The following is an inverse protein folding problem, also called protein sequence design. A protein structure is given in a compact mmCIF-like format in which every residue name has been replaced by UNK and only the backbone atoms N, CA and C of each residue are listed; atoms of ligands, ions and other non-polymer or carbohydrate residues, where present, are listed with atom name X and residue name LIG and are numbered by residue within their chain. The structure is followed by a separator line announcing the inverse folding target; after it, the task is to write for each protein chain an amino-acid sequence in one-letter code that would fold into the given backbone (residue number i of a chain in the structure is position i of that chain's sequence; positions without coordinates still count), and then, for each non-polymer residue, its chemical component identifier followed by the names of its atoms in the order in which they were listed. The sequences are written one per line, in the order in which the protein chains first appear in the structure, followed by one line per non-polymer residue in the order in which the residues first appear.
data_IF_975630039674
#
_entry.id   IF_975630039674
#
_cell.length_a   1.000
_cell.length_b   1.000
_cell.length_c   1.000
_cell.angle_alpha   90.00
_cell.angle_beta   90.00
_cell.angle_gamma   90.00
#
_symmetry.space_group_name_H-M   'P 1'
#
loop_
_entity.id
_entity.type
_entity.pdbx_description
1 polymer ?
#
# COMPACT_ATOMS: atom_id res chain seq x y z
N UNK A 1 -27.87 3.41 -24.78
CA UNK A 1 -27.42 2.30 -24.22
C UNK A 1 -27.00 2.36 -23.00
N UNK A 2 -27.68 2.26 -21.44
CA UNK A 2 -26.87 2.53 -20.61
C UNK A 2 -25.51 1.70 -20.31
N UNK A 3 -24.51 2.89 -20.42
CA UNK A 3 -22.97 2.61 -20.35
C UNK A 3 -23.20 2.28 -18.54
N UNK A 4 -22.85 1.42 -18.02
CA UNK A 4 -22.67 0.41 -16.88
C UNK A 4 -21.55 1.39 -16.73
N UNK A 5 -21.21 2.60 -16.30
CA UNK A 5 -20.16 3.19 -15.31
C UNK A 5 -20.35 2.43 -14.12
N UNK A 6 -19.87 0.84 -14.20
CA UNK A 6 -19.25 -0.01 -13.18
C UNK A 6 -18.15 0.86 -12.54
N UNK A 7 -18.22 1.20 -11.69
CA UNK A 7 -17.50 2.20 -10.89
C UNK A 7 -16.17 1.03 -9.91
N UNK A 8 -15.25 0.92 -10.90
CA UNK A 8 -14.58 -0.14 -10.92
C UNK A 8 -13.53 0.84 -10.21
N UNK A 9 -13.31 1.22 -9.44
CA UNK A 9 -12.31 1.69 -8.56
C UNK A 9 -11.30 0.79 -8.31
N UNK A 10 -10.55 1.04 -9.36
CA UNK A 10 -9.31 -0.15 -9.40
C UNK A 10 -8.11 0.43 -8.45
N UNK A 11 -7.43 -0.93 -7.43
CA UNK A 11 -6.45 -0.48 -6.57
C UNK A 11 -5.18 0.43 -6.87
N UNK A 12 -5.02 -0.42 -7.94
CA UNK A 12 -3.74 0.50 -8.90
C UNK A 12 -4.52 2.40 -8.69
N UNK A 13 -5.26 2.37 -8.96
CA UNK A 13 -5.12 4.49 -8.62
C UNK A 13 -4.55 4.39 -7.04
N UNK A 14 -4.88 3.88 -6.09
CA UNK A 14 -4.46 4.33 -4.27
C UNK A 14 -2.83 3.78 -4.95
N UNK A 15 -2.59 2.80 -5.19
CA UNK A 15 -1.33 2.46 -5.16
C UNK A 15 0.01 3.52 -5.51
N UNK A 16 -0.60 4.05 -7.13
CA UNK A 16 -0.10 4.68 -7.73
C UNK A 16 0.12 5.97 -7.09
N UNK A 17 -1.09 6.74 -6.14
CA UNK A 17 -0.85 7.87 -5.31
C UNK A 17 0.23 7.38 -4.34
N UNK A 18 0.00 6.57 -3.56
CA UNK A 18 0.85 6.05 -2.25
C UNK A 18 2.62 6.27 -3.18
N UNK A 19 2.94 5.84 -4.02
CA UNK A 19 3.64 5.76 -4.66
C UNK A 19 4.39 7.06 -5.48
N UNK A 20 3.09 8.27 -5.75
CA UNK A 20 3.79 9.71 -5.65
C UNK A 20 4.59 10.31 -4.43
N UNK A 21 4.40 9.40 -3.38
CA UNK A 21 4.85 10.17 -1.76
C UNK A 21 6.03 9.24 -1.37
N UNK A 22 5.86 7.65 -1.53
CA UNK A 22 6.92 6.59 -0.97
C UNK A 22 7.35 5.63 -2.50
N UNK A 23 8.08 5.78 -2.18
CA UNK A 23 9.11 4.94 -3.17
C UNK A 23 9.58 3.37 -2.11
N UNK A 24 9.76 1.82 -3.48
CA UNK A 24 9.85 0.67 -2.52
C UNK A 24 11.61 1.33 -1.62
N UNK A 25 11.39 0.74 -0.55
CA UNK A 25 12.87 1.02 0.25
C UNK A 25 13.14 -0.62 -0.21
N UNK A 26 14.99 -0.17 0.00
CA UNK A 26 16.00 -1.31 -0.76
C UNK A 26 16.01 -2.17 0.63
N UNK A 27 15.98 -1.71 1.39
CA UNK A 27 16.30 -2.26 3.04
C UNK A 27 15.44 -1.80 4.01
N UNK A 28 15.65 -2.63 5.49
CA UNK A 28 15.17 -1.98 6.42
C UNK A 28 16.01 -0.71 7.69
N UNK A 29 16.91 -0.34 6.62
CA UNK A 29 17.41 0.61 7.22
C UNK A 29 17.45 1.80 6.15
N UNK A 30 17.01 1.33 5.04
CA UNK A 30 15.83 3.00 4.67
C UNK A 30 14.83 2.82 4.36
N UNK A 31 13.88 2.09 5.07
CA UNK A 31 12.72 2.12 5.72
C UNK A 31 12.56 3.22 6.54
N UNK A 32 11.78 4.03 5.97
CA UNK A 32 11.59 5.48 7.06
C UNK A 32 10.22 5.16 7.70
N UNK A 33 9.09 4.18 6.45
CA UNK A 33 7.53 4.02 7.11
C UNK A 33 7.26 2.43 6.72
N UNK A 34 6.57 2.37 8.02
CA UNK A 34 6.46 0.50 8.20
C UNK A 34 4.98 0.61 8.35
N UNK A 35 4.09 -0.52 7.12
CA UNK A 35 2.10 0.05 7.75
C UNK A 35 2.43 -1.51 7.32
N UNK A 36 1.49 -2.18 7.92
CA UNK A 36 0.50 -3.05 7.62
C UNK A 36 -0.67 -3.20 6.65
N UNK A 37 -0.71 -4.20 5.71
CA UNK A 37 -1.82 -4.01 5.02
C UNK A 37 -3.20 -3.50 5.26
N UNK A 38 -3.91 -3.51 6.74
CA UNK A 38 -4.78 -3.01 7.29
C UNK A 38 -4.70 -1.42 7.59
N UNK A 39 -3.48 -1.07 7.61
CA UNK A 39 -3.60 0.11 7.85
C UNK A 39 -3.28 1.09 6.39
N UNK A 40 -2.68 0.70 5.46
CA UNK A 40 -3.05 0.57 4.06
C UNK A 40 -4.85 0.74 3.42
N UNK A 41 -5.17 -0.31 3.88
CA UNK A 41 -6.43 -0.81 3.41
C UNK A 41 -7.42 -0.11 4.38
N UNK A 42 -7.50 0.72 5.51
CA UNK A 42 -8.34 1.35 6.19
C UNK A 42 -7.95 2.97 5.60
N UNK A 43 -6.96 3.51 5.51
CA UNK A 43 -6.45 4.51 4.86
C UNK A 43 -6.69 4.62 3.42
N UNK A 44 -6.95 3.92 2.46
CA UNK A 44 -7.89 4.03 1.42
C UNK A 44 -9.15 4.11 1.38
N UNK A 45 -9.77 2.99 2.26
CA UNK A 45 -11.20 3.23 2.78
C UNK A 45 -12.03 4.43 3.78
N UNK A 46 -11.04 5.37 4.11
CA UNK A 46 -11.13 6.49 5.00
C UNK A 46 -11.18 7.54 3.30
N UNK A 47 -10.85 7.11 2.48
CA UNK A 47 -10.31 8.52 1.38
C UNK A 47 -12.13 8.36 0.23
N UNK A 48 -11.99 6.82 0.08
CA UNK A 48 -12.83 5.89 -0.20
C UNK A 48 -13.68 5.35 0.13
N UNK A 49 -14.47 5.42 0.84
CA UNK A 49 -15.62 4.39 1.56
C UNK A 49 -16.23 3.27 0.94
N UNK A 50 -16.39 4.07 -0.77
CA UNK A 50 -17.05 3.21 -1.62
C UNK A 50 -16.41 2.50 -2.39
N UNK A 51 -15.03 2.31 -2.18
CA UNK A 51 -13.66 1.61 -3.02
C UNK A 51 -14.52 -0.22 -2.58
N UNK A 52 -14.23 -0.60 -3.58
CA UNK A 52 -14.94 -2.35 -3.80
C UNK A 52 -13.54 -2.80 -3.71
N UNK A 53 -12.54 -2.65 -2.40
CA UNK A 53 -11.55 -3.47 -2.33
C UNK A 53 -11.45 -4.55 -1.57
N UNK A 54 -10.36 -5.16 -1.36
CA UNK A 54 -10.15 -6.32 -0.25
C UNK A 54 -8.69 -6.03 0.11
N UNK A 55 -8.37 -6.93 1.38
CA UNK A 55 -6.93 -6.59 1.77
C UNK A 55 -6.39 -7.90 0.68
N UNK A 56 -6.61 -8.44 0.28
CA UNK A 56 -5.73 -9.46 -0.45
C UNK A 56 -5.65 -8.31 -1.84
N UNK A 57 -6.51 -7.98 -2.45
CA UNK A 57 -6.23 -7.02 -3.76
C UNK A 57 -5.28 -5.76 -3.10
N UNK A 58 -5.09 -5.48 -2.05
CA UNK A 58 -4.27 -4.18 -1.62
C UNK A 58 -3.12 -5.03 -1.38
N UNK A 59 -2.80 -6.47 -0.92
CA UNK A 59 -1.30 -7.41 -0.58
C UNK A 59 -1.09 -7.60 -1.82
N UNK A 60 -1.35 -8.29 -3.21
CA UNK A 60 -1.06 -8.18 -4.69
C UNK A 60 -0.88 -6.89 -4.95
N UNK A 61 -1.29 -5.94 -5.08
CA UNK A 61 -1.21 -4.38 -5.77
C UNK A 61 0.07 -4.02 -4.77
N UNK A 62 0.36 -4.23 -3.77
CA UNK A 62 1.34 -3.21 -3.09
C UNK A 62 2.93 -4.42 -3.56
N UNK A 63 2.68 -5.58 -3.82
CA UNK A 63 3.68 -6.86 -4.07
C UNK A 63 3.87 -6.42 -5.81
N UNK A 64 2.73 -5.96 -6.34
CA UNK A 64 3.02 -5.74 -8.25
C UNK A 64 3.75 -4.69 -8.72
N UNK A 65 3.17 -3.86 -6.85
CA UNK A 65 4.33 -2.46 -7.19
C UNK A 65 5.59 -2.31 -6.73
N UNK A 66 6.39 -3.14 -6.11
CA UNK A 66 7.43 -3.40 -6.01
C UNK A 66 8.00 -3.16 -4.44
N UNK A 67 7.11 -2.80 -3.84
CA UNK A 67 7.21 -3.14 -2.23
C UNK A 67 7.30 -4.30 -1.26
N UNK A 68 8.19 -3.98 -0.61
CA UNK A 68 8.88 -5.43 0.37
C UNK A 68 8.04 -5.70 1.47
N UNK A 69 7.94 -6.89 1.87
CA UNK A 69 6.44 -7.33 2.96
C UNK A 69 7.67 -8.27 3.75
N UNK A 70 7.96 -7.62 5.18
CA UNK A 70 9.14 -8.62 6.17
C UNK A 70 8.55 -8.27 7.31
N UNK A 71 9.07 -9.05 7.87
CA UNK A 71 9.47 -9.23 9.45
C UNK A 71 10.00 -7.55 10.10
N UNK A 72 9.74 -6.89 10.28
CA UNK A 72 10.37 -5.56 10.94
C UNK A 72 11.20 -6.05 11.71
N UNK A 73 12.91 -5.71 11.57
CA UNK A 73 14.31 -5.93 12.61
C UNK A 73 13.62 -5.44 14.42
N UNK A 74 14.17 -6.04 15.14
CA UNK A 74 13.51 -5.93 16.30
C UNK A 74 12.42 -6.09 16.57
N UNK A 75 11.47 -6.78 16.27
CA UNK A 75 10.18 -7.36 16.84
C UNK A 75 10.48 -8.78 17.32
N UNK A 76 10.14 -8.81 19.06
CA UNK A 76 9.47 -9.68 19.70
C UNK A 76 9.00 -10.94 19.09
N UNK A 77 8.44 -11.10 17.95
CA UNK A 77 7.68 -11.95 17.16
C UNK A 77 7.08 -11.65 15.80
N UNK A 78 6.41 -12.07 14.94
CA UNK A 78 5.80 -12.39 13.94
C UNK A 78 5.21 -10.48 13.48
N UNK A 79 5.74 -9.44 13.19
CA UNK A 79 5.30 -8.46 12.67
C UNK A 79 5.90 -7.81 11.49
N UNK A 80 4.62 -8.66 10.67
CA UNK A 80 5.16 -8.34 8.97
C UNK A 80 5.06 -6.90 8.64
N UNK A 81 5.34 -6.12 7.57
CA UNK A 81 5.34 -4.93 7.36
C UNK A 81 5.52 -4.65 6.08
N UNK A 82 4.47 -3.59 5.41
CA UNK A 82 5.19 -3.28 4.35
C UNK A 82 6.44 -2.00 4.35
N UNK A 83 7.53 -2.58 3.51
CA UNK A 83 8.36 -0.91 4.03
C UNK A 83 8.42 -0.11 2.92
N UNK A 84 8.08 0.93 3.20
CA UNK A 84 8.34 2.54 2.46
C UNK A 84 9.54 3.25 3.11
N UNK A 85 10.32 4.11 2.04
CA UNK A 85 11.38 5.03 1.70
C UNK A 85 10.55 6.64 1.36
N UNK A 86 10.16 7.56 2.24
CA UNK A 86 9.27 8.62 1.44
C UNK A 86 10.83 9.10 0.56
N UNK A 87 9.95 9.37 -0.31
CA UNK A 87 10.64 10.43 -1.91
C UNK A 87 11.49 11.90 -1.17
N UNK A 88 12.39 12.00 -1.19
CA UNK A 88 12.86 13.03 -0.83
C UNK A 88 12.63 14.23 -2.08
N UNK A 89 11.46 14.79 -2.02
CA UNK A 89 11.49 15.82 -3.20
C UNK A 89 12.05 17.19 -3.33
N UNK A 90 13.51 16.94 -3.55
CA UNK A 90 14.59 18.06 -4.10
C UNK A 90 14.21 18.84 -4.60
#
# INVERSE_FOLDING_TARGET
MKDQEANVTNVSVYIAALQATFKPAWDARHTTHWFTTDEVYQSIKKLDPAAEISKDDIFKAMTDAGFKFQNRPGASGCDFRWMLELKNNK
#
